data_IF_639599596527
#
_entry.id   IF_639599596527
#
_cell.length_a   1.000
_cell.length_b   1.000
_cell.length_c   1.000
_cell.angle_alpha   90.00
_cell.angle_beta   90.00
_cell.angle_gamma   90.00
#
_symmetry.space_group_name_H-M   'P 1'
#
loop_
_entity.id
_entity.type
_entity.pdbx_description
1 polymer ?
#
# COMPACT_ATOMS: atom_id res chain seq x y z
N UNK A 1 4.20 2.92 -9.55
CA UNK A 1 5.63 3.52 -9.52
C UNK A 1 6.72 2.41 -8.68
N UNK A 2 6.31 1.37 -7.31
CA UNK A 2 7.40 0.39 -7.40
C UNK A 2 7.37 -1.19 -8.38
N UNK A 3 6.83 -1.03 -9.39
CA UNK A 3 6.92 -2.02 -10.14
C UNK A 3 8.30 -1.94 -10.75
N UNK A 4 8.68 -0.98 -11.27
CA UNK A 4 10.10 -1.01 -12.22
C UNK A 4 11.41 -0.98 -10.94
N UNK A 5 10.94 -0.73 -10.07
CA UNK A 5 12.30 -1.65 -8.71
C UNK A 5 11.79 -2.49 -8.82
N UNK A 6 10.91 -3.59 -8.61
CA UNK A 6 11.01 -4.73 -8.21
C UNK A 6 12.07 -5.87 -9.61
N UNK A 7 11.88 -5.03 -11.10
CA UNK A 7 12.79 -5.22 -11.75
C UNK A 7 14.45 -5.19 -11.62
N UNK A 8 14.87 -4.23 -11.22
CA UNK A 8 15.71 -4.02 -10.60
C UNK A 8 16.58 -4.59 -9.71
N UNK A 9 15.31 -4.58 -8.55
CA UNK A 9 16.28 -5.82 -7.60
C UNK A 9 16.19 -7.14 -7.69
N UNK A 10 15.03 -7.70 -8.68
CA UNK A 10 15.43 -9.00 -9.47
C UNK A 10 16.78 -9.37 -10.38
N UNK A 11 16.78 -8.41 -10.86
CA UNK A 11 18.84 -8.49 -11.34
C UNK A 11 19.65 -7.92 -10.59
N UNK A 12 19.32 -7.82 -9.34
CA UNK A 12 20.63 -7.60 -8.62
C UNK A 12 20.93 -6.32 -7.91
N UNK A 13 20.13 -5.44 -8.88
CA UNK A 13 21.00 -3.91 -8.59
C UNK A 13 20.84 -3.14 -6.98
N UNK A 14 20.19 -3.85 -6.36
CA UNK A 14 20.11 -3.47 -4.80
C UNK A 14 18.84 -3.89 -4.29
N UNK A 15 18.46 -4.04 -2.87
CA UNK A 15 17.39 -3.30 -2.49
C UNK A 15 16.40 -2.69 -2.13
N UNK A 16 14.91 -2.66 -2.02
CA UNK A 16 13.81 -1.76 -2.13
C UNK A 16 13.12 -1.97 -0.81
N UNK A 17 13.09 -0.51 -0.33
CA UNK A 17 12.59 0.06 0.68
C UNK A 17 10.75 0.07 0.44
N UNK A 18 9.86 -0.52 0.93
CA UNK A 18 8.03 -0.46 0.34
C UNK A 18 7.34 -0.49 1.46
N UNK A 19 6.21 -0.88 1.30
CA UNK A 19 5.31 -1.66 2.10
C UNK A 19 4.88 -2.98 2.08
N UNK A 20 4.83 -3.78 3.75
CA UNK A 20 4.46 -5.32 2.46
C UNK A 20 3.77 -5.34 1.84
N UNK A 21 2.40 -4.56 1.78
CA UNK A 21 1.34 -5.90 0.86
C UNK A 21 1.89 -4.99 -1.04
N UNK A 22 2.22 -4.03 -0.71
CA UNK A 22 3.22 -3.73 -2.39
C UNK A 22 3.40 -4.30 -3.54
N UNK A 23 3.67 -5.47 -2.75
CA UNK A 23 4.73 -6.37 -3.45
C UNK A 23 4.31 -8.10 -3.15
N UNK A 24 3.33 -8.19 -4.44
CA UNK A 24 3.26 -10.24 -4.38
C UNK A 24 4.42 -10.72 -4.43
N UNK A 25 4.88 -11.15 -3.47
CA UNK A 25 6.07 -12.00 -3.77
C UNK A 25 5.99 -13.36 -4.40
N UNK A 26 4.60 -13.59 -4.76
CA UNK A 26 4.75 -15.19 -5.29
C UNK A 26 4.81 -14.94 -6.89
N UNK A 27 5.63 -15.94 -6.79
CA UNK A 27 6.59 -16.40 -8.42
C UNK A 27 7.67 -15.41 -8.77
N UNK A 28 8.20 -14.50 -7.86
CA UNK A 28 9.32 -13.35 -7.84
C UNK A 28 10.46 -13.91 -7.31
N UNK A 29 11.71 -13.88 -7.68
CA UNK A 29 12.97 -13.97 -7.04
C UNK A 29 13.33 -13.18 -5.73
N UNK A 30 12.12 -12.23 -5.20
CA UNK A 30 12.23 -11.23 -4.40
C UNK A 30 11.85 -12.06 -2.98
N UNK A 31 11.94 -11.11 -1.68
CA UNK A 31 11.56 -11.40 -0.74
C UNK A 31 11.57 -9.87 0.40
N UNK A 32 10.07 -9.90 1.31
CA UNK A 32 10.33 -9.03 1.72
C UNK A 32 10.32 -9.04 3.09
N UNK A 33 11.34 -8.27 3.88
CA UNK A 33 11.84 -8.53 5.18
C UNK A 33 11.90 -6.82 5.81
N UNK A 34 10.94 -7.94 7.09
CA UNK A 34 10.36 -6.39 7.89
C UNK A 34 11.87 -5.99 8.32
N UNK A 35 11.82 -4.24 9.19
CA UNK A 35 12.57 -3.92 9.67
C UNK A 35 12.59 -4.66 11.34
N UNK A 36 14.15 -4.44 11.89
CA UNK A 36 13.56 -4.88 13.21
C UNK A 36 14.54 -3.20 14.34
N UNK A 37 13.79 -2.74 14.98
CA UNK A 37 12.62 -2.65 15.11
C UNK A 37 11.56 -2.41 13.77
N UNK A 38 10.33 -3.30 14.17
CA UNK A 38 8.92 -2.70 13.54
C UNK A 38 8.87 -1.31 12.72
N UNK A 39 8.69 -0.86 11.68
CA UNK A 39 8.03 0.39 11.49
C UNK A 39 6.94 0.84 10.67
N UNK A 40 6.24 0.84 11.33
CA UNK A 40 5.11 1.23 10.83
C UNK A 40 4.68 2.50 9.96
N UNK A 41 3.62 2.88 8.91
CA UNK A 41 3.08 3.77 8.29
C UNK A 41 1.54 3.79 8.50
N UNK A 42 1.30 4.73 8.78
CA UNK A 42 -0.36 4.88 8.89
C UNK A 42 -0.85 5.63 7.40
N UNK A 43 -1.60 5.13 7.13
CA UNK A 43 -2.60 5.19 5.53
C UNK A 43 -3.62 5.98 5.25
N UNK A 44 -3.67 6.91 5.27
CA UNK A 44 -5.10 7.58 4.74
C UNK A 44 -5.67 8.01 3.96
N UNK A 45 -7.19 7.88 3.96
CA UNK A 45 -7.85 8.38 2.99
C UNK A 45 -8.19 9.89 3.25
N UNK A 46 -8.22 10.78 2.06
CA UNK A 46 -8.04 12.40 2.25
C UNK A 46 -8.99 13.02 1.57
N UNK A 47 -9.36 13.99 1.69
CA UNK A 47 -10.52 14.63 0.45
C UNK A 47 -10.49 16.28 1.35
N UNK A 48 -10.81 17.05 0.95
CA UNK A 48 -11.37 18.16 1.02
C UNK A 48 -12.38 18.88 2.07
N UNK A 49 -11.82 19.65 3.06
CA UNK A 49 -13.10 19.96 3.89
C UNK A 49 -14.73 20.00 3.93
N UNK A 50 -15.11 20.51 2.82
CA UNK A 50 -15.90 20.65 2.24
C UNK A 50 -16.08 20.08 1.10
N UNK A 51 -15.80 19.18 0.71
CA UNK A 51 -15.63 18.09 -0.35
C UNK A 51 -17.55 17.59 -0.47
N UNK A 52 -18.43 18.28 -1.41
CA UNK A 52 -19.89 17.27 -1.54
C UNK A 52 -18.99 15.84 -2.06
N UNK A 53 -20.08 14.61 -1.96
CA UNK A 53 -20.25 13.56 -1.98
C UNK A 53 -21.34 13.44 -2.67
N UNK A 54 -21.44 12.75 -3.53
CA UNK A 54 -22.46 12.04 -4.23
C UNK A 54 -23.10 10.58 -3.42
N UNK A 55 -24.24 10.01 -3.51
CA UNK A 55 -24.61 8.63 -2.90
C UNK A 55 -23.84 7.79 -2.86
N UNK A 56 -23.08 7.81 -4.66
CA UNK A 56 -22.18 6.61 -5.14
C UNK A 56 -20.97 6.68 -3.89
N UNK A 57 -20.85 7.85 -4.02
CA UNK A 57 -19.19 7.85 -2.95
C UNK A 57 -19.47 7.99 -1.59
N UNK A 58 -20.62 8.61 -1.37
CA UNK A 58 -21.00 8.35 0.12
C UNK A 58 -20.42 6.72 0.23
N UNK A 59 -21.68 6.20 0.07
CA UNK A 59 -21.58 5.02 0.17
C UNK A 59 -20.66 3.44 -0.32
N UNK A 60 -19.81 3.84 -0.60
CA UNK A 60 -18.30 3.84 -0.98
C UNK A 60 -17.56 3.77 0.25
N UNK A 61 -17.72 5.20 0.67
CA UNK A 61 -16.77 5.52 2.04
C UNK A 61 -16.83 4.71 3.04
N UNK A 62 -18.84 4.56 3.34
CA UNK A 62 -18.96 3.44 4.46
C UNK A 62 -18.71 2.07 4.18
N UNK A 63 -18.92 1.92 2.96
CA UNK A 63 -18.45 0.35 2.73
C UNK A 63 -16.70 0.02 2.89
N UNK A 64 -15.76 1.15 2.76
CA UNK A 64 -14.47 0.67 2.88
C UNK A 64 -14.27 1.08 4.82
N UNK A 65 -14.94 1.88 5.47
CA UNK A 65 -15.17 2.31 7.01
C UNK A 65 -15.48 0.63 7.57
N UNK A 66 -16.07 -0.20 6.88
CA UNK A 66 -16.78 -1.37 7.71
C UNK A 66 -15.38 -2.30 6.93
N UNK A 67 -15.12 -2.37 5.93
CA UNK A 67 -14.27 -3.31 5.27
C UNK A 67 -12.77 -3.13 6.24
N UNK A 68 -12.31 -2.42 6.14
CA UNK A 68 -10.95 -1.66 7.01
C UNK A 68 -11.17 -1.62 8.36
N UNK A 69 -12.09 -1.76 8.97
CA UNK A 69 -12.39 -1.86 10.86
C UNK A 69 -11.33 -2.15 11.30
N UNK A 70 -10.36 -1.83 11.70
CA UNK A 70 -9.12 -2.19 12.68
C UNK A 70 -9.97 -2.24 14.57
#
# INVERSE_FOLDING_TARGET
MFHNAITMIEEGLGYGITLESLITANNRNVCFRPFSPVLETGSVLVWKKHQNFSTATAKFIEMLKHAFKV
#
